data_IF_060742448315
#
_entry.id   IF_060742448315
#
_cell.length_a   1.000
_cell.length_b   1.000
_cell.length_c   1.000
_cell.angle_alpha   90.00
_cell.angle_beta   90.00
_cell.angle_gamma   90.00
#
_symmetry.space_group_name_H-M   'P 1'
#
loop_
_entity.id
_entity.type
_entity.pdbx_description
1 polymer ?
#
# COMPACT_ATOMS: atom_id res chain seq x y z
N UNK A 1 10.62 -8.81 18.13
CA UNK A 1 9.33 -10.05 17.29
C UNK A 1 9.44 -9.95 16.05
N UNK A 2 9.10 -11.33 15.26
CA UNK A 2 9.98 -11.33 13.58
C UNK A 2 8.34 -11.52 13.20
N UNK A 3 8.21 -11.69 11.36
CA UNK A 3 7.22 -11.96 10.77
C UNK A 3 7.15 -13.50 10.04
N UNK A 4 6.20 -14.09 10.61
CA UNK A 4 6.07 -15.91 10.74
C UNK A 4 5.66 -15.65 12.47
N UNK A 5 6.05 -14.91 13.36
CA UNK A 5 6.14 -15.35 14.89
C UNK A 5 4.16 -15.68 15.32
N UNK A 6 3.74 -16.65 15.95
CA UNK A 6 2.38 -16.79 16.27
C UNK A 6 2.35 -16.79 17.28
N UNK A 7 1.33 -15.34 17.63
CA UNK A 7 0.75 -15.18 19.42
C UNK A 7 0.12 -16.10 20.18
N UNK A 8 0.70 -15.74 21.08
CA UNK A 8 0.15 -17.29 22.04
C UNK A 8 -0.52 -16.71 23.40
N UNK A 9 0.48 -15.17 24.02
CA UNK A 9 0.07 -14.98 25.23
C UNK A 9 0.21 -13.51 25.03
N UNK A 10 -0.48 -12.76 26.32
CA UNK A 10 -0.54 -11.52 26.15
C UNK A 10 -0.76 -11.25 27.75
N UNK A 11 0.76 -11.16 28.47
CA UNK A 11 0.36 -10.57 29.67
C UNK A 11 0.46 -11.96 30.64
N UNK A 12 0.98 -12.93 30.43
CA UNK A 12 0.85 -14.47 30.52
C UNK A 12 -0.82 -15.52 30.58
N UNK A 13 -1.03 -14.44 29.57
CA UNK A 13 -2.88 -14.95 29.54
C UNK A 13 -2.83 -15.81 28.09
N UNK A 14 -3.46 -16.63 27.70
CA UNK A 14 -3.81 -17.34 26.43
C UNK A 14 -4.57 -16.38 25.65
N UNK A 15 -4.46 -16.00 24.34
CA UNK A 15 -4.98 -15.75 23.34
C UNK A 15 -5.12 -16.41 21.96
N UNK A 16 -4.55 -17.40 21.97
CA UNK A 16 -4.34 -18.10 20.70
C UNK A 16 -5.11 -18.61 20.13
N UNK A 17 -6.77 -18.52 20.96
CA UNK A 17 -7.92 -18.95 20.26
C UNK A 17 -8.42 -17.55 20.29
N UNK A 18 -8.28 -16.49 20.22
CA UNK A 18 -8.86 -15.38 20.14
C UNK A 18 -8.75 -14.54 18.93
N UNK A 19 -9.86 -13.95 18.50
CA UNK A 19 -9.84 -12.79 17.38
C UNK A 19 -8.74 -12.12 17.37
N UNK A 20 -7.91 -11.20 16.37
CA UNK A 20 -7.09 -10.78 16.19
C UNK A 20 -7.84 -9.62 16.90
N UNK A 21 -8.35 -8.67 16.84
CA UNK A 21 -9.02 -7.41 17.65
C UNK A 21 -9.12 -7.65 19.03
N UNK A 22 -9.54 -8.74 19.75
CA UNK A 22 -9.74 -9.25 21.26
C UNK A 22 -7.99 -9.15 21.57
N UNK A 23 -7.05 -9.85 20.99
CA UNK A 23 -5.39 -10.30 20.99
C UNK A 23 -4.76 -8.92 20.88
N UNK A 24 -4.89 -8.30 19.78
CA UNK A 24 -4.82 -6.39 20.07
C UNK A 24 -5.12 -5.74 20.93
N UNK A 25 -6.31 -5.71 21.43
CA UNK A 25 -6.80 -5.21 22.49
C UNK A 25 -6.19 -5.04 23.87
N UNK A 26 -6.27 -6.15 24.19
CA UNK A 26 -4.77 -6.76 25.23
C UNK A 26 -3.16 -6.45 24.95
N UNK A 27 -3.08 -5.88 23.53
CA UNK A 27 -1.38 -5.38 23.71
C UNK A 27 -2.01 -3.99 23.82
N UNK A 28 -2.67 -3.33 23.32
CA UNK A 28 -2.69 -1.86 23.58
C UNK A 28 -2.92 -1.45 24.84
N UNK A 29 -3.25 0.08 24.84
CA UNK A 29 -3.05 -0.06 27.00
C UNK A 29 -1.96 1.19 26.98
N UNK A 30 -2.51 2.39 28.00
CA UNK A 30 -1.72 3.29 28.34
C UNK A 30 -0.52 3.79 27.90
N UNK A 31 0.16 4.65 27.43
CA UNK A 31 1.42 4.94 27.05
C UNK A 31 2.43 4.80 28.14
N UNK A 32 3.35 4.38 28.13
CA UNK A 32 4.41 4.11 29.47
C UNK A 32 4.21 2.73 30.32
N UNK A 33 3.02 2.25 30.19
CA UNK A 33 3.32 0.68 30.67
C UNK A 33 3.50 -0.33 29.97
N UNK A 34 4.01 -1.36 30.62
CA UNK A 34 4.45 -2.48 30.03
C UNK A 34 3.80 -3.98 29.66
N UNK A 35 4.16 -4.35 28.15
CA UNK A 35 3.20 -5.60 28.24
C UNK A 35 3.90 -6.66 27.84
N UNK A 36 3.85 -7.64 28.12
CA UNK A 36 4.35 -9.30 27.40
C UNK A 36 3.83 -9.79 27.04
N UNK A 37 4.32 -9.79 25.85
CA UNK A 37 3.92 -11.00 24.70
C UNK A 37 4.91 -12.21 24.12
N UNK A 38 4.16 -12.91 24.48
CA UNK A 38 4.97 -14.55 24.74
C UNK A 38 4.37 -15.02 22.55
N UNK A 39 5.36 -15.71 22.27
CA UNK A 39 4.67 -15.92 20.68
C UNK A 39 5.73 -17.49 20.59
N UNK A 40 5.01 -17.74 19.36
CA UNK A 40 5.89 -19.45 18.99
C UNK A 40 6.84 -18.77 17.48
N UNK A 41 7.74 -19.19 17.72
CA UNK A 41 8.29 -19.28 16.17
C UNK A 41 9.31 -20.93 15.67
N UNK A 42 8.42 -21.38 14.95
CA UNK A 42 8.96 -22.95 14.54
C UNK A 42 8.40 -23.38 15.60
N UNK A 43 9.46 -24.32 16.43
CA UNK A 43 9.46 -25.17 17.54
C UNK A 43 9.44 -24.33 18.44
N UNK A 44 9.98 -23.11 18.90
CA UNK A 44 10.31 -22.94 20.40
C UNK A 44 8.97 -21.27 20.59
N UNK A 45 9.02 -21.00 21.58
CA UNK A 45 8.55 -20.37 22.12
C UNK A 45 9.53 -19.17 22.77
N UNK A 46 9.22 -18.05 22.95
CA UNK A 46 10.10 -16.93 22.95
C UNK A 46 8.91 -15.02 23.87
N UNK A 47 9.79 -14.82 24.94
CA UNK A 47 8.80 -13.76 25.62
C UNK A 47 9.62 -12.48 25.39
N UNK A 48 9.14 -11.40 25.00
CA UNK A 48 9.47 -10.07 24.60
C UNK A 48 8.17 -9.42 25.88
N UNK A 49 9.05 -8.25 26.23
CA UNK A 49 8.55 -7.49 27.51
C UNK A 49 8.85 -5.86 27.09
N UNK A 50 7.41 -5.17 26.25
CA UNK A 50 7.28 -4.51 25.54
C UNK A 50 7.03 -2.72 26.45
N UNK A 51 7.82 -1.78 26.18
CA UNK A 51 7.01 -0.45 26.82
C UNK A 51 6.02 -0.14 25.77
N UNK A 52 4.78 0.18 26.42
CA UNK A 52 3.77 0.74 25.34
C UNK A 52 4.38 2.01 25.02
N UNK A 53 4.22 2.65 23.39
CA UNK A 53 4.75 3.83 23.29
C UNK A 53 3.22 4.76 22.24
N UNK A 54 3.30 5.99 21.77
CA UNK A 54 2.59 6.30 20.81
C UNK A 54 3.85 6.00 19.67
N UNK A 55 3.02 4.84 18.66
CA UNK A 55 3.95 4.34 17.66
C UNK A 55 2.95 5.70 16.32
N UNK A 56 4.14 6.33 16.14
CA UNK A 56 3.95 7.02 14.71
C UNK A 56 3.53 5.89 13.65
N UNK A 57 3.10 5.64 12.58
CA UNK A 57 3.03 5.30 11.44
C UNK A 57 3.26 6.20 10.68
N UNK A 58 4.58 5.48 9.76
CA UNK A 58 4.73 6.74 8.72
C UNK A 58 4.14 6.11 7.77
N UNK A 59 3.25 6.93 7.56
CA UNK A 59 2.13 7.13 5.71
C UNK A 59 2.87 7.75 4.99
N UNK A 60 4.01 8.28 4.69
CA UNK A 60 4.99 8.67 3.61
C UNK A 60 6.50 7.94 4.03
N UNK A 61 7.01 7.57 2.79
CA UNK A 61 8.55 7.44 2.84
C UNK A 61 8.92 7.68 1.29
N UNK A 62 10.59 7.94 1.59
CA UNK A 62 11.21 8.58 0.26
C UNK A 62 12.27 8.01 0.22
N UNK A 63 12.86 7.93 -1.42
CA UNK A 63 13.89 6.90 -1.47
C UNK A 63 14.55 7.78 -3.25
N UNK A 64 15.50 7.81 -3.07
CA UNK A 64 16.35 8.06 -4.36
C UNK A 64 15.46 6.96 -5.18
N UNK A 65 15.02 7.01 -6.72
CA UNK A 65 14.81 5.80 -7.58
C UNK A 65 16.28 4.83 -7.87
N UNK A 66 16.15 3.82 -7.64
CA UNK A 66 18.15 3.00 -7.92
C UNK A 66 18.11 2.88 -9.57
N UNK A 67 17.37 3.35 -10.33
CA UNK A 67 17.56 3.41 -11.52
C UNK A 67 18.11 4.81 -12.19
N UNK A 68 17.43 6.38 -10.91
CA UNK A 68 17.96 6.99 -11.42
C UNK A 68 18.08 7.99 -10.35
N UNK A 69 18.90 7.98 -9.54
CA UNK A 69 19.43 9.06 -8.11
C UNK A 69 18.82 10.07 -8.54
N UNK A 70 18.76 11.31 -9.65
CA UNK A 70 18.23 12.48 -9.39
C UNK A 70 16.68 12.23 -9.51
N UNK A 71 16.18 11.38 -9.37
CA UNK A 71 14.25 10.94 -9.06
C UNK A 71 14.11 10.81 -7.88
N UNK A 72 13.55 11.37 -7.03
CA UNK A 72 13.02 11.22 -5.54
C UNK A 72 11.42 10.25 -5.50
N UNK A 73 11.63 8.87 -5.67
CA UNK A 73 9.90 8.61 -5.07
C UNK A 73 9.69 8.77 -3.79
N UNK A 74 8.74 9.31 -3.76
CA UNK A 74 7.96 9.52 -2.40
C UNK A 74 6.32 8.72 -2.35
N UNK A 75 6.31 8.22 -1.43
CA UNK A 75 5.44 6.74 -1.25
C UNK A 75 4.49 7.01 -0.36
N UNK A 76 2.83 7.66 -0.47
CA UNK A 76 1.91 7.57 0.41
C UNK A 76 1.09 6.69 0.14
N UNK A 77 1.04 5.94 1.71
CA UNK A 77 0.45 4.78 2.28
C UNK A 77 -1.16 4.61 2.43
N UNK A 78 -1.30 6.05 3.02
CA UNK A 78 -2.54 6.96 3.37
C UNK A 78 -2.42 8.05 4.03
N UNK A 79 -3.82 8.78 3.52
CA UNK A 79 -4.00 10.35 3.74
C UNK A 79 -4.17 10.02 5.72
N UNK A 80 -3.44 10.76 6.62
CA UNK A 80 -3.85 10.82 7.91
C UNK A 80 -3.36 11.99 8.70
N UNK A 81 -3.39 12.28 9.99
CA UNK A 81 -2.97 13.66 10.58
C UNK A 81 -1.27 13.84 10.15
N UNK A 82 -0.72 12.72 10.73
CA UNK A 82 1.01 13.43 10.09
C UNK A 82 1.22 13.02 8.76
N UNK A 83 1.11 13.20 7.79
CA UNK A 83 1.09 12.43 6.51
C UNK A 83 1.87 13.71 6.08
N UNK A 84 1.24 14.96 5.94
CA UNK A 84 1.71 16.76 5.31
C UNK A 84 2.60 16.85 5.89
N UNK A 85 2.28 16.97 7.46
CA UNK A 85 4.29 16.87 8.22
C UNK A 85 5.08 16.33 7.46
N UNK A 86 4.99 14.95 7.24
CA UNK A 86 6.14 13.70 6.88
C UNK A 86 6.35 13.26 5.24
N UNK A 87 5.34 14.08 4.14
CA UNK A 87 5.51 14.49 3.12
C UNK A 87 6.23 15.86 2.97
N UNK A 88 6.35 17.18 3.15
CA UNK A 88 7.38 17.86 3.44
C UNK A 88 8.61 17.57 4.13
N UNK A 89 8.48 16.76 4.64
CA UNK A 89 9.95 16.50 5.20
C UNK A 89 10.88 15.32 4.26
N UNK A 90 10.05 14.73 3.81
CA UNK A 90 10.48 13.90 2.70
C UNK A 90 10.72 14.58 1.62
N UNK A 91 10.38 15.21 0.77
CA UNK A 91 10.62 16.55 -0.09
C UNK A 91 11.62 17.03 0.50
N UNK A 92 12.09 17.58 1.48
CA UNK A 92 13.49 18.44 1.91
C UNK A 92 14.01 17.31 2.36
N UNK A 93 14.19 16.01 2.23
CA UNK A 93 15.39 15.17 2.45
C UNK A 93 15.64 14.74 0.96
N UNK A 94 15.03 14.32 0.31
CA UNK A 94 15.31 13.74 -1.21
C UNK A 94 15.97 15.12 -1.75
N UNK A 95 15.37 16.75 -1.65
CA UNK A 95 15.90 17.68 -2.31
C UNK A 95 17.22 17.37 -1.75
N UNK A 96 17.80 17.42 -1.04
CA UNK A 96 18.84 17.59 -0.04
C UNK A 96 19.88 16.66 -0.75
N UNK A 97 19.36 15.18 -0.37
CA UNK A 97 19.69 13.77 -1.69
C UNK A 97 19.85 13.85 -2.94
N UNK A 98 19.60 14.94 -3.38
CA UNK A 98 19.72 15.28 -4.84
C UNK A 98 18.72 15.22 -6.03
N UNK A 99 17.52 14.81 -5.48
CA UNK A 99 16.43 15.02 -6.62
C UNK A 99 16.31 16.11 -6.83
N UNK A 100 15.89 15.88 -8.84
CA UNK A 100 15.44 17.05 -9.26
C UNK A 100 14.13 16.92 -10.07
N UNK A 101 13.36 15.79 -10.02
CA UNK A 101 12.10 15.36 -10.03
C UNK A 101 11.48 14.32 -9.31
N UNK A 102 10.46 14.26 -9.58
CA UNK A 102 9.59 12.97 -8.35
C UNK A 102 8.68 12.12 -8.85
N UNK A 103 8.49 11.52 -8.26
CA UNK A 103 7.58 10.34 -8.35
C UNK A 103 6.76 10.40 -6.98
N UNK A 104 5.60 10.75 -6.85
CA UNK A 104 4.31 10.35 -6.18
C UNK A 104 3.97 9.14 -6.30
N UNK A 105 4.05 8.04 -5.31
CA UNK A 105 3.89 6.76 -5.58
C UNK A 105 2.04 6.76 -4.56
N UNK A 106 1.13 6.66 -5.26
CA UNK A 106 -0.59 6.20 -4.41
C UNK A 106 -1.17 5.60 -4.69
N UNK A 107 -0.18 3.98 -5.44
CA UNK A 107 -0.72 2.92 -5.62
C UNK A 107 -1.07 2.04 -4.13
N UNK A 108 -2.09 1.31 -4.27
CA UNK A 108 -2.15 0.63 -2.71
C UNK A 108 -2.77 1.67 -1.87
N UNK A 109 -2.98 2.83 -2.20
CA UNK A 109 -3.44 3.94 -1.08
C UNK A 109 -4.95 3.79 -1.13
N UNK A 110 -6.04 3.18 -0.31
CA UNK A 110 -7.44 3.27 -0.29
C UNK A 110 -7.79 5.14 0.17
N UNK A 111 -6.74 6.15 0.15
CA UNK A 111 -7.13 7.54 0.61
C UNK A 111 -6.82 7.76 2.09
N UNK A 112 -7.81 8.35 2.75
CA UNK A 112 -8.06 8.82 4.55
C UNK A 112 -8.28 10.17 4.48
N UNK A 113 -7.47 10.81 4.91
CA UNK A 113 -8.46 12.31 5.43
C UNK A 113 -8.15 13.44 4.16
N UNK A 114 -9.48 13.79 3.66
CA UNK A 114 -9.83 14.78 2.74
C UNK A 114 -8.71 16.47 2.85
N UNK A 115 -8.43 16.68 4.24
CA UNK A 115 -7.37 17.69 4.71
C UNK A 115 -6.19 17.68 4.10
N UNK A 116 -5.55 16.24 4.80
CA UNK A 116 -4.22 15.85 3.82
C UNK A 116 -4.17 16.18 2.80
N UNK A 117 -5.14 15.09 1.39
CA UNK A 117 -4.90 15.42 0.43
C UNK A 117 -5.10 16.75 -0.64
N UNK A 118 -6.20 18.11 0.29
CA UNK A 118 -6.08 19.46 -0.13
C UNK A 118 -5.00 20.25 0.30
N UNK A 119 -3.96 19.89 1.60
CA UNK A 119 -2.75 20.20 1.54
C UNK A 119 -1.81 19.80 0.51
N UNK A 120 -1.99 18.33 0.18
CA UNK A 120 -0.32 17.73 -0.34
C UNK A 120 -0.88 18.50 -1.81
N UNK A 121 -2.37 18.41 -1.99
CA UNK A 121 -2.70 19.03 -4.00
C UNK A 121 -2.50 20.71 -4.23
N UNK A 122 -2.64 21.00 -2.94
CA UNK A 122 -2.29 22.63 -2.76
C UNK A 122 -0.83 23.06 -2.66
N UNK A 123 0.40 22.50 -2.77
CA UNK A 123 1.79 22.17 -2.75
C UNK A 123 2.51 22.04 -4.02
N UNK A 124 1.43 21.51 -4.90
CA UNK A 124 1.70 21.17 -6.68
C UNK A 124 1.02 22.28 -7.11
N UNK A 125 -0.18 22.68 -6.70
CA UNK A 125 -0.93 24.03 -7.50
C UNK A 125 -0.87 25.01 -7.66
N UNK A 126 -0.67 26.33 -8.20
CA UNK A 126 -0.98 27.51 -7.65
C UNK A 126 -1.84 28.19 -7.30
N UNK A 127 -1.47 29.18 -6.48
CA UNK A 127 -2.59 30.28 -5.62
C UNK A 127 -3.68 30.28 -6.32
N UNK A 128 -5.11 29.90 -5.64
CA UNK A 128 -6.20 30.15 -6.52
C UNK A 128 -6.65 29.36 -7.30
N UNK A 129 -6.19 28.27 -7.58
CA UNK A 129 -6.67 27.16 -8.26
C UNK A 129 -7.43 26.08 -7.83
N UNK A 130 -8.55 25.64 -8.22
CA UNK A 130 -9.06 24.96 -7.27
C UNK A 130 -8.82 23.32 -7.17
N UNK A 131 -8.93 23.02 -6.55
CA UNK A 131 -8.12 21.51 -6.22
C UNK A 131 -8.95 20.40 -5.57
N UNK A 132 -10.51 20.87 -5.42
CA UNK A 132 -11.60 20.44 -5.12
C UNK A 132 -13.04 20.73 -5.45
N UNK A 133 -14.16 20.56 -5.45
CA UNK A 133 -15.03 21.06 -5.31
C UNK A 133 -16.00 19.99 -4.98
N UNK A 134 -16.73 20.18 -3.62
CA UNK A 134 -17.55 19.21 -2.99
C UNK A 134 -19.20 19.85 -3.23
N UNK A 135 -19.97 18.61 -3.75
CA UNK A 135 -21.33 19.29 -3.81
C UNK A 135 -22.74 18.47 -2.88
N UNK A 136 -23.18 18.82 -2.47
CA UNK A 136 -24.26 18.28 -0.91
C UNK A 136 -25.15 17.43 -1.95
N UNK A 137 -26.49 17.20 -1.31
CA UNK A 137 -27.49 16.76 -1.66
C UNK A 137 -28.31 17.40 -2.47
N UNK A 138 -28.51 18.71 -1.88
CA UNK A 138 -29.34 19.66 -2.45
C UNK A 138 -28.43 20.49 -3.75
N UNK A 139 -27.17 19.96 -4.16
CA UNK A 139 -26.49 20.63 -5.28
C UNK A 139 -25.73 21.88 -4.75
N UNK A 140 -25.66 22.37 -3.70
CA UNK A 140 -24.97 23.04 -3.12
C UNK A 140 -23.53 22.83 -3.68
N UNK A 141 -22.43 23.66 -4.04
CA UNK A 141 -20.95 23.51 -3.56
C UNK A 141 -20.14 24.41 -2.55
N UNK A 142 -19.52 23.95 -2.39
CA UNK A 142 -17.66 24.18 -1.58
C UNK A 142 -16.79 24.01 -2.68
N UNK A 143 -15.93 24.74 -2.58
CA UNK A 143 -14.78 24.77 -3.81
C UNK A 143 -13.69 25.22 -2.85
N UNK A 144 -12.36 23.85 -2.63
CA UNK A 144 -11.58 24.30 -2.21
C UNK A 144 -10.56 25.02 -3.26
N UNK A 145 -9.38 25.87 -2.84
CA UNK A 145 -8.69 26.47 -3.55
C UNK A 145 -7.23 26.22 -3.27
N UNK A 146 -6.24 26.29 -3.59
CA UNK A 146 -4.75 26.01 -3.57
C UNK A 146 -4.40 27.71 -2.88
N UNK A 147 -3.03 27.37 -1.72
CA UNK A 147 -3.09 28.46 -1.47
C UNK A 147 -2.49 28.64 0.11
N UNK A 148 -1.88 29.40 0.57
CA UNK A 148 -0.82 29.55 1.99
C UNK A 148 -1.52 28.70 3.10
N UNK A 149 -3.04 29.03 2.86
CA UNK A 149 -3.92 28.35 4.08
C UNK A 149 -3.71 26.68 4.05
N UNK A 150 -3.43 26.20 2.91
CA UNK A 150 -3.11 24.74 3.00
C UNK A 150 -2.32 24.15 3.21
N UNK A 151 -1.03 24.86 2.67
CA UNK A 151 0.03 24.32 2.06
C UNK A 151 1.51 25.09 2.53
N UNK A 152 0.70 26.22 4.10
CA UNK A 152 1.68 27.42 4.30
C UNK A 152 2.74 27.53 4.02
N UNK A 153 2.77 28.00 1.92
CA UNK A 153 3.69 28.07 1.39
C UNK A 153 4.71 27.47 0.93
N UNK A 154 4.44 25.82 1.41
CA UNK A 154 5.50 25.02 0.45
C UNK A 154 5.21 24.44 -0.67
N UNK A 155 5.91 24.29 -1.30
CA UNK A 155 5.78 24.22 -3.00
C UNK A 155 6.60 23.22 -3.43
N UNK A 156 6.24 21.98 -4.34
CA UNK A 156 6.86 21.44 -5.02
C UNK A 156 6.86 21.85 -6.62
N UNK A 157 7.81 21.98 -7.22
CA UNK A 157 7.49 22.43 -8.85
C UNK A 157 8.48 21.73 -9.77
N UNK A 158 9.01 21.17 -9.22
CA UNK A 158 9.84 20.01 -9.45
C UNK A 158 9.06 19.29 -10.74
N UNK A 159 9.82 18.83 -11.81
CA UNK A 159 8.92 17.62 -12.62
C UNK A 159 8.55 16.53 -12.13
N UNK A 160 7.58 16.12 -11.74
CA UNK A 160 6.73 14.84 -11.32
C UNK A 160 5.66 14.17 -12.04
N UNK A 161 5.67 13.01 -11.57
CA UNK A 161 4.50 11.93 -12.38
C UNK A 161 4.07 11.52 -10.83
N UNK A 162 2.62 10.64 -11.50
CA UNK A 162 2.16 10.31 -10.16
C UNK A 162 1.88 8.76 -10.47
N UNK A 163 1.80 7.82 -9.80
CA UNK A 163 1.32 6.29 -9.60
C UNK A 163 0.55 6.21 -9.37
N UNK A 164 -0.79 4.80 -10.20
CA UNK A 164 -2.21 5.43 -9.79
C UNK A 164 -2.32 3.36 -9.98
N UNK A 165 -3.16 2.96 -8.88
CA UNK A 165 -3.43 1.60 -10.04
C UNK A 165 -5.48 1.51 -9.14
N UNK A 166 -6.10 0.13 -9.51
CA UNK A 166 -7.24 0.32 -8.68
C UNK A 166 -7.82 0.12 -7.86
N UNK A 167 -6.24 0.20 -6.75
CA UNK A 167 -7.01 0.64 -5.14
C UNK A 167 -6.69 1.79 -4.88
N UNK A 168 -5.91 2.63 -5.93
CA UNK A 168 -5.87 4.77 -5.51
C UNK A 168 -7.18 4.93 -5.27
N UNK A 169 -7.95 5.78 -3.99
CA UNK A 169 -8.90 5.47 -3.96
C UNK A 169 -9.34 6.96 -3.46
N UNK A 170 -10.47 7.82 -3.43
CA UNK A 170 -11.08 8.78 -2.21
C UNK A 170 -9.99 10.26 -2.42
N UNK A 171 -9.31 10.02 -1.06
CA UNK A 171 -7.76 11.23 -0.94
C UNK A 171 -6.85 10.80 -2.20
N UNK A 172 -6.59 9.82 -2.04
CA UNK A 172 -5.77 9.47 -3.24
C UNK A 172 -5.99 10.31 -5.12
N UNK A 173 -7.50 9.70 -5.11
CA UNK A 173 -7.77 10.37 -6.17
C UNK A 173 -7.96 11.75 -6.46
N UNK A 174 -8.08 12.35 -5.20
CA UNK A 174 -8.41 13.86 -5.07
C UNK A 174 -6.78 14.84 -5.40
N UNK A 175 -6.14 13.84 -5.07
CA UNK A 175 -4.69 14.58 -4.94
C UNK A 175 -4.05 14.18 -6.31
N UNK A 176 -4.10 13.24 -6.99
CA UNK A 176 -4.42 12.78 -8.40
C UNK A 176 -4.56 13.65 -9.50
N UNK A 177 -6.19 13.65 -9.30
CA UNK A 177 -6.86 14.55 -10.14
C UNK A 177 -6.65 16.11 -9.95
N UNK A 178 -6.10 16.59 -8.92
CA UNK A 178 -5.50 17.82 -8.61
C UNK A 178 -4.72 17.87 -9.26
N UNK A 179 -3.45 17.04 -9.25
CA UNK A 179 -2.24 17.51 -10.27
C UNK A 179 -2.07 17.08 -11.45
N UNK A 180 -2.73 16.22 -11.60
CA UNK A 180 -3.04 15.93 -13.01
C UNK A 180 -3.69 17.29 -13.60
N UNK A 181 -4.81 17.77 -13.37
CA UNK A 181 -5.75 19.15 -13.96
C UNK A 181 -5.08 20.16 -14.07
N UNK A 182 -4.39 20.59 -12.61
CA UNK A 182 -3.78 22.38 -12.25
C UNK A 182 -2.24 21.99 -12.69
N UNK A 183 -1.52 20.96 -12.98
CA UNK A 183 -0.15 21.12 -13.03
C UNK A 183 0.07 20.31 -14.05
N UNK A 184 -0.97 19.94 -15.20
CA UNK A 184 -0.34 18.79 -16.24
C UNK A 184 0.56 17.90 -15.71
N UNK A 185 0.36 16.86 -14.40
CA UNK A 185 1.24 16.01 -14.22
C UNK A 185 1.09 14.91 -14.59
N UNK A 186 1.56 14.23 -15.37
CA UNK A 186 1.06 12.73 -15.88
C UNK A 186 0.61 11.70 -14.82
N UNK A 187 -0.53 10.64 -14.94
CA UNK A 187 -0.85 9.63 -14.16
C UNK A 187 -0.52 8.75 -15.22
N UNK A 188 0.50 8.13 -14.12
CA UNK A 188 0.73 6.72 -14.83
C UNK A 188 0.29 5.40 -14.30
N UNK A 189 -0.06 3.73 -14.66
CA UNK A 189 -0.38 3.00 -13.86
C UNK A 189 -1.49 2.30 -14.76
N UNK A 190 -2.76 1.55 -13.67
CA UNK A 190 -3.89 1.52 -13.57
C UNK A 190 -4.91 2.55 -13.52
N UNK A 191 -6.17 2.27 -13.85
CA UNK A 191 -7.16 2.89 -13.61
C UNK A 191 -7.53 2.85 -12.01
N UNK A 192 -7.83 4.47 -11.37
CA UNK A 192 -7.77 4.01 -9.98
C UNK A 192 -9.37 3.81 -9.80
N UNK A 193 -9.63 3.64 -8.25
CA UNK A 193 -10.78 3.04 -7.88
C UNK A 193 -12.19 3.26 -8.15
N UNK A 194 -12.23 4.97 -8.35
CA UNK A 194 -13.57 5.61 -8.37
C UNK A 194 -14.40 5.70 -7.19
N UNK A 195 -13.97 6.50 -6.43
CA UNK A 195 -14.90 6.47 -5.03
C UNK A 195 -15.20 8.24 -4.73
N UNK A 196 -16.04 8.43 -5.60
CA UNK A 196 -16.27 10.06 -5.78
C UNK A 196 -17.36 10.47 -4.44
N UNK A 197 -17.34 9.90 -3.44
CA UNK A 197 -18.23 10.01 -2.14
C UNK A 197 -17.23 10.50 -0.95
N UNK A 198 -18.11 11.52 -0.20
CA UNK A 198 -17.52 12.41 1.19
C UNK A 198 -18.28 11.44 1.73
N UNK A 199 -17.79 11.20 3.12
CA UNK A 199 -18.24 10.23 4.49
C UNK A 199 -17.80 11.05 5.07
N UNK A 200 -18.71 11.39 6.16
CA UNK A 200 -18.52 11.66 7.78
C UNK A 200 -18.65 10.66 8.53
N UNK A 201 -17.50 10.41 9.32
CA UNK A 201 -17.37 9.53 10.69
C UNK A 201 -18.11 9.91 12.37
N UNK A 202 -19.59 9.95 12.24
CA UNK A 202 -19.76 10.02 13.50
C UNK A 202 -19.61 9.23 14.80
N UNK A 203 -19.37 9.15 16.09
CA UNK A 203 -19.39 8.23 17.30
C UNK A 203 -20.84 7.89 17.64
N UNK A 204 -21.51 7.17 17.94
CA UNK A 204 -22.70 7.20 18.31
C UNK A 204 -22.39 5.57 19.19
N UNK A 205 -22.45 6.42 21.14
CA UNK A 205 -21.86 5.90 22.07
C UNK A 205 -20.72 4.90 22.23
N UNK A 206 -20.79 4.75 23.46
CA UNK A 206 -19.31 3.63 23.28
C UNK A 206 -19.21 2.36 22.39
N UNK A 207 -18.16 3.16 22.07
CA UNK A 207 -17.59 2.07 20.68
C UNK A 207 -18.14 1.68 19.44
N UNK A 208 -19.18 2.62 18.91
CA UNK A 208 -19.87 2.27 17.68
C UNK A 208 -19.61 3.73 16.80
N UNK A 209 -19.74 3.40 15.76
CA UNK A 209 -19.36 4.54 14.59
C UNK A 209 -20.23 4.61 13.74
N UNK A 210 -20.55 5.36 13.18
CA UNK A 210 -21.74 5.44 11.99
C UNK A 210 -20.88 6.24 10.60
N UNK A 211 -21.18 5.48 10.10
CA UNK A 211 -20.49 6.21 8.59
C UNK A 211 -21.10 6.54 7.26
N UNK A 212 -21.33 7.86 7.48
CA UNK A 212 -22.53 8.27 6.57
C UNK A 212 -22.10 8.83 4.74
N UNK A 213 -22.02 8.61 3.65
CA UNK A 213 -22.18 9.68 2.52
C UNK A 213 -23.14 11.03 2.39
N UNK A 214 -22.40 12.18 2.60
CA UNK A 214 -23.24 13.47 3.19
C UNK A 214 -23.06 14.20 1.64
N UNK A 215 -22.08 13.64 0.82
CA UNK A 215 -21.59 14.86 -0.56
C UNK A 215 -20.90 13.62 -1.28
N UNK A 216 -21.20 14.36 -2.34
CA UNK A 216 -20.27 14.38 -3.55
C UNK A 216 -19.00 15.09 -3.96
N UNK A 217 -18.34 14.51 -4.38
CA UNK A 217 -16.78 15.64 -4.64
C UNK A 217 -16.50 15.44 -5.77
N UNK A 218 -16.41 16.32 -6.53
CA UNK A 218 -15.57 17.08 -7.87
C UNK A 218 -14.18 17.10 -7.88
N UNK A 219 -13.90 16.50 -9.16
CA UNK A 219 -12.61 17.19 -9.68
C UNK A 219 -12.50 18.66 -10.08
N UNK A 220 -11.11 19.51 -10.30
CA UNK A 220 -10.88 20.98 -10.39
C UNK A 220 -11.91 21.27 -11.16
N UNK A 221 -12.08 20.23 -12.27
CA UNK A 221 -12.91 20.64 -13.75
C UNK A 221 -14.33 20.57 -13.62
N UNK A 222 -14.84 19.70 -12.25
CA UNK A 222 -16.30 19.88 -11.87
C UNK A 222 -16.76 18.08 -12.62
N UNK A 223 -15.61 17.25 -12.24
CA UNK A 223 -16.23 15.73 -13.38
C UNK A 223 -16.21 14.96 -12.11
N UNK A 224 -17.70 14.34 -11.75
CA UNK A 224 -17.21 13.07 -11.30
C UNK A 224 -17.10 11.90 -11.04
N UNK A 225 -15.88 11.74 -10.56
CA UNK A 225 -15.60 10.25 -10.80
C UNK A 225 -15.88 8.50 -10.08
N UNK A 226 -16.74 9.16 -9.34
CA UNK A 226 -17.43 7.68 -8.97
C UNK A 226 -17.85 6.73 -9.34
N UNK A 227 -17.59 5.27 -9.17
CA UNK A 227 -17.32 4.24 -10.42
C UNK A 227 -16.59 4.28 -11.56
N UNK A 228 -16.26 5.45 -11.89
CA UNK A 228 -15.58 5.96 -13.10
C UNK A 228 -13.71 5.50 -13.05
N UNK A 229 -13.59 6.26 -11.86
CA UNK A 229 -11.94 6.83 -11.64
C UNK A 229 -11.37 7.53 -12.55
N UNK A 230 -10.09 7.27 -12.00
CA UNK A 230 -9.32 8.57 -13.17
C UNK A 230 -8.34 7.08 -14.15
N UNK A 231 -8.21 7.80 -15.41
CA UNK A 231 -7.34 6.98 -16.39
C UNK A 231 -6.32 7.94 -16.54
N UNK A 232 -5.12 6.68 -16.43
CA UNK A 232 -3.76 6.96 -16.18
C UNK A 232 -3.52 7.65 -17.81
N UNK A 233 -2.56 8.37 -18.38
CA UNK A 233 -1.81 9.20 -19.38
C UNK A 233 -1.17 8.56 -19.65
N UNK A 234 -0.38 7.28 -18.65
CA UNK A 234 0.92 6.33 -19.62
C UNK A 234 0.06 4.97 -18.89
N UNK A 235 -0.69 4.48 -19.85
CA UNK A 235 -1.03 3.24 -19.10
C UNK A 235 0.23 1.99 -18.83
N UNK A 236 0.02 1.29 -17.67
CA UNK A 236 0.92 -0.11 -17.26
C UNK A 236 0.10 -1.14 -16.70
N UNK A 237 0.17 -2.01 -16.91
CA UNK A 237 -0.15 -2.99 -15.91
C UNK A 237 0.68 -3.77 -15.33
N UNK A 238 0.27 -4.24 -14.04
CA UNK A 238 0.78 -5.21 -13.16
C UNK A 238 1.55 -6.39 -13.75
N UNK A 239 2.47 -6.33 -13.73
CA UNK A 239 2.93 -8.19 -14.36
C UNK A 239 1.94 -9.19 -13.65
N UNK A 240 1.73 -10.35 -14.13
CA UNK A 240 0.90 -11.07 -13.88
C UNK A 240 1.21 -11.97 -12.85
N UNK A 241 2.36 -11.75 -12.49
CA UNK A 241 2.41 -11.95 -11.23
C UNK A 241 2.42 -12.06 -9.75
N UNK A 242 1.83 -10.57 -10.07
CA UNK A 242 1.20 -9.27 -9.03
C UNK A 242 0.18 -9.83 -8.67
N UNK A 243 -0.89 -10.49 -9.72
CA UNK A 243 -1.95 -10.42 -9.39
C UNK A 243 -2.22 -12.43 -8.75
N UNK A 244 -1.58 -12.87 -8.65
CA UNK A 244 -1.64 -14.28 -8.14
C UNK A 244 -2.24 -14.22 -6.72
N UNK A 245 -3.07 -14.92 -6.59
CA UNK A 245 -4.38 -14.82 -5.04
C UNK A 245 -3.30 -15.64 -3.71
N UNK A 246 -3.60 -14.86 -3.19
CA UNK A 246 -2.79 -15.74 -1.89
C UNK A 246 -2.83 -17.04 -1.44
N UNK A 247 -1.97 -17.62 -1.16
CA UNK A 247 -2.71 -19.21 -0.65
C UNK A 247 -2.97 -18.99 0.93
N UNK A 248 -4.18 -19.80 1.06
CA UNK A 248 -4.69 -19.69 2.24
C UNK A 248 -4.30 -21.01 3.22
N UNK A 249 -3.63 -22.21 2.24
CA UNK A 249 -3.14 -23.43 3.23
C UNK A 249 -1.94 -23.26 3.86
N UNK A 250 -1.90 -23.70 4.77
CA UNK A 250 -1.01 -23.47 5.94
C UNK A 250 0.49 -24.90 5.10
N UNK A 251 0.04 -25.60 4.18
CA UNK A 251 1.17 -27.08 3.63
C UNK A 251 0.43 -26.94 2.37
N UNK A 252 1.08 -27.29 1.63
CA UNK A 252 1.00 -27.87 0.18
C UNK A 252 1.35 -29.43 -0.31
N UNK A 253 1.17 -30.46 -0.82
CA UNK A 253 1.82 -32.08 -0.94
C UNK A 253 1.02 -32.58 -2.19
N UNK A 254 1.97 -33.56 -2.32
CA UNK A 254 1.71 -33.99 -3.54
C UNK A 254 0.29 -35.06 -3.50
N UNK A 255 -0.49 -34.70 -4.48
CA UNK A 255 -1.99 -35.06 -4.78
C UNK A 255 -3.23 -33.92 -4.35
N UNK A 256 -2.62 -32.92 -3.67
CA UNK A 256 -3.34 -31.86 -3.75
C UNK A 256 -3.79 -31.40 -4.68
N UNK A 257 -5.28 -30.37 -4.11
CA UNK A 257 -5.66 -29.99 -5.87
C UNK A 257 -6.27 -28.68 -5.45
N UNK A 258 -6.78 -28.06 -6.39
CA UNK A 258 -7.23 -26.61 -6.27
C UNK A 258 -6.38 -24.77 -6.68
N UNK A 259 -7.02 -24.13 -6.28
CA UNK A 259 -6.41 -22.35 -6.25
C UNK A 259 -5.36 -22.09 -5.69
N UNK A 260 -4.82 -23.16 -4.48
CA UNK A 260 -3.83 -22.67 -3.65
C UNK A 260 -2.88 -23.37 -4.57
N UNK A 261 -2.99 -24.68 -4.57
CA UNK A 261 -1.88 -24.89 -5.95
C UNK A 261 -1.45 -24.52 -6.79
N UNK A 262 -2.60 -23.67 -7.68
CA UNK A 262 -2.70 -22.87 -8.98
C UNK A 262 -1.39 -21.46 -8.68
N UNK A 263 -2.08 -21.06 -7.43
CA UNK A 263 -1.36 -20.23 -7.05
C UNK A 263 0.26 -20.19 -6.40
N UNK A 264 0.50 -21.74 -5.50
CA UNK A 264 1.97 -22.38 -5.87
C UNK A 264 2.67 -22.36 -7.01
N UNK A 265 1.72 -22.77 -8.09
CA UNK A 265 3.06 -23.50 -9.55
C UNK A 265 2.90 -22.05 -10.21
N UNK A 266 2.30 -20.92 -10.11
CA UNK A 266 2.18 -20.10 -10.98
C UNK A 266 3.58 -18.86 -9.98
N UNK A 267 3.98 -18.72 -8.54
CA UNK A 267 4.84 -18.26 -7.60
C UNK A 267 5.94 -19.21 -8.35
N UNK A 268 6.43 -20.60 -8.65
CA UNK A 268 7.38 -20.94 -9.14
C UNK A 268 7.53 -20.83 -10.51
N UNK A 269 6.89 -20.72 -11.22
CA UNK A 269 6.73 -20.20 -12.62
C UNK A 269 7.54 -18.88 -12.56
N UNK A 270 6.97 -17.87 -12.39
CA UNK A 270 7.03 -16.16 -12.44
C UNK A 270 8.44 -16.87 -11.14
N UNK A 271 8.97 -17.33 -10.59
CA UNK A 271 10.41 -16.87 -9.99
C UNK A 271 11.32 -17.83 -10.84
N UNK A 272 11.00 -19.02 -11.91
CA UNK A 272 11.65 -19.56 -12.86
C UNK A 272 12.16 -20.90 -12.09
N UNK A 273 10.94 -21.27 -11.52
CA UNK A 273 12.04 -22.52 -10.32
C UNK A 273 11.47 -23.94 -11.22
N UNK A 274 12.04 -24.72 -11.76
CA UNK A 274 12.18 -25.50 -12.44
C UNK A 274 10.59 -25.52 -14.21
N UNK A 275 10.06 -26.84 -14.28
CA UNK A 275 9.40 -26.57 -15.15
C UNK A 275 8.28 -27.07 -14.64
N UNK A 276 7.53 -26.22 -14.53
CA UNK A 276 5.78 -26.01 -13.77
C UNK A 276 4.85 -25.56 -14.85
N UNK A 277 3.68 -26.83 -15.28
CA UNK A 277 2.78 -26.64 -15.30
C UNK A 277 1.60 -25.80 -14.43
N UNK A 278 0.61 -25.16 -15.17
CA UNK A 278 -0.08 -24.66 -13.79
C UNK A 278 -1.34 -25.37 -14.74
N UNK A 279 -1.70 -26.37 -13.65
CA UNK A 279 -2.27 -27.55 -13.58
C UNK A 279 -3.71 -27.44 -12.78
N UNK A 280 -3.37 -26.98 -11.60
CA UNK A 280 -4.20 -26.68 -10.39
C UNK A 280 -4.20 -28.22 -9.63
N UNK A 281 -2.84 -29.10 -9.81
CA UNK A 281 -2.75 -30.17 -9.52
C UNK A 281 -1.15 -30.47 -9.14
N UNK A 282 -1.25 -30.81 -7.63
CA UNK A 282 0.24 -30.71 -7.38
C UNK A 282 1.00 -32.19 -7.79
N UNK A 283 1.26 -32.41 -8.98
CA UNK A 283 1.92 -33.32 -9.59
C UNK A 283 3.37 -33.69 -9.15
N UNK A 284 4.02 -34.56 -9.88
CA UNK A 284 5.35 -35.03 -9.45
C UNK A 284 6.70 -33.54 -10.35
N UNK A 285 6.17 -33.17 -11.11
CA UNK A 285 6.80 -31.96 -11.66
C UNK A 285 6.69 -30.43 -10.61
N UNK A 286 5.52 -30.29 -10.23
CA UNK A 286 5.61 -29.26 -8.79
C UNK A 286 6.14 -29.64 -7.85
N UNK A 287 6.23 -30.88 -7.20
CA UNK A 287 6.80 -31.59 -6.16
C UNK A 287 8.63 -31.45 -6.10
N UNK A 288 8.94 -31.64 -7.94
CA UNK A 288 10.62 -31.16 -7.91
C UNK A 288 10.80 -30.16 -8.34
N UNK A 289 10.10 -29.34 -8.68
CA UNK A 289 10.05 -27.96 -8.58
C UNK A 289 10.09 -27.17 -6.93
N UNK A 290 9.12 -27.88 -6.31
CA UNK A 290 9.79 -27.48 -4.76
C UNK A 290 10.57 -27.53 -4.29
N UNK A 291 11.27 -29.13 -4.04
CA UNK A 291 12.17 -29.40 -3.90
C UNK A 291 13.76 -28.48 -4.29
N UNK A 292 13.65 -27.91 -5.91
CA UNK A 292 14.58 -27.34 -6.31
C UNK A 292 14.61 -25.93 -5.37
N UNK A 293 13.85 -25.96 -4.93
CA UNK A 293 12.90 -24.27 -4.83
C UNK A 293 14.06 -24.39 -3.05
N UNK A 294 13.31 -25.37 -2.11
CA UNK A 294 13.83 -25.85 -1.02
C UNK A 294 15.50 -25.46 -0.84
N UNK A 295 15.92 -26.54 -1.66
CA UNK A 295 17.57 -26.30 -1.73
C UNK A 295 18.24 -25.37 -2.04
N UNK A 296 17.49 -24.40 -2.90
CA UNK A 296 18.12 -23.16 -3.98
C UNK A 296 17.95 -22.10 -2.09
N UNK A 297 16.95 -22.29 -1.34
CA UNK A 297 17.06 -21.31 -0.46
C UNK A 297 16.77 -21.86 1.21
N UNK A 298 18.28 -23.06 1.32
CA UNK A 298 18.20 -23.55 2.45
C UNK A 298 17.39 -24.01 3.45
N UNK A 299 16.37 -24.65 2.53
CA UNK A 299 14.82 -24.86 3.45
C UNK A 299 15.27 -26.48 3.54
N UNK A 300 14.33 -27.52 4.22
CA UNK A 300 14.27 -29.02 4.10
C UNK A 300 13.69 -29.28 2.95
N UNK A 301 14.40 -29.90 1.96
CA UNK A 301 13.76 -30.63 0.78
C UNK A 301 13.02 -31.62 -0.06
N UNK A 302 11.76 -31.47 1.07
CA UNK A 302 11.03 -32.51 1.68
C UNK A 302 10.10 -32.75 0.33
N UNK A 303 9.91 -31.28 -0.28
CA UNK A 303 8.76 -31.55 -2.02
C UNK A 303 7.64 -31.14 -1.28
N UNK A 304 7.30 -30.69 -0.03
CA UNK A 304 6.23 -30.41 0.49
C UNK A 304 6.29 -28.98 0.63
N UNK A 305 5.43 -27.98 0.12
CA UNK A 305 5.53 -26.34 0.47
C UNK A 305 4.92 -26.52 2.21
N UNK A 306 5.67 -26.35 2.86
CA UNK A 306 4.99 -25.71 4.39
C UNK A 306 5.05 -24.81 4.47
N UNK A 307 4.76 -24.11 5.48
CA UNK A 307 4.21 -22.78 5.84
C UNK A 307 6.06 -22.34 5.47
N UNK A 308 7.17 -22.51 6.23
CA UNK A 308 8.26 -21.76 5.62
C UNK A 308 8.52 -22.07 4.40
N UNK A 309 8.21 -22.60 3.55
CA UNK A 309 8.51 -22.88 1.83
C UNK A 309 7.40 -21.98 1.10
N UNK A 310 6.57 -21.75 1.48
CA UNK A 310 5.16 -20.57 1.16
C UNK A 310 5.54 -19.19 1.78
N UNK A 311 6.17 -19.32 2.60
CA UNK A 311 6.51 -17.32 3.18
C UNK A 311 8.38 -17.21 2.53
N UNK A 312 8.83 -18.28 2.12
CA UNK A 312 9.79 -17.80 1.60
C UNK A 312 9.37 -17.61 -0.15
N UNK A 313 8.88 -18.23 -0.80
CA UNK A 313 8.23 -18.25 -1.86
C UNK A 313 7.33 -16.74 -2.21
N UNK A 314 6.67 -16.36 -1.26
CA UNK A 314 6.07 -15.17 -1.28
C UNK A 314 7.00 -13.81 -1.12
N UNK A 315 8.02 -14.59 -0.28
CA UNK A 315 9.29 -12.92 0.30
C UNK A 315 9.96 -12.58 -1.08
N UNK A 316 10.16 -13.82 -1.81
CA UNK A 316 10.75 -14.31 -3.30
C UNK A 316 10.33 -13.36 -4.01
N UNK A 317 9.04 -13.62 -4.58
CA UNK A 317 8.00 -13.14 -5.38
C UNK A 317 8.09 -11.62 -5.12
N UNK A 318 7.64 -11.34 -4.09
CA UNK A 318 7.29 -9.82 -3.60
C UNK A 318 9.18 -9.10 -3.94
N UNK A 319 9.82 -9.28 -3.68
CA UNK A 319 11.50 -9.02 -3.88
C UNK A 319 11.52 -8.58 -5.31
N UNK A 320 11.19 -10.16 -5.78
CA UNK A 320 11.28 -10.05 -7.42
C UNK A 320 10.40 -8.31 -7.91
N UNK A 321 9.09 -8.56 -7.69
CA UNK A 321 8.18 -8.06 -8.90
C UNK A 321 8.78 -6.36 -7.84
N UNK A 322 9.54 -5.69 -6.72
CA UNK A 322 9.63 -4.58 -6.65
C UNK A 322 11.11 -4.15 -7.35
N UNK A 323 11.84 -5.56 -7.71
CA UNK A 323 13.32 -4.54 -8.34
C UNK A 323 12.31 -5.01 -9.58
N UNK A 324 11.72 -5.49 -10.17
CA UNK A 324 11.25 -5.45 -11.76
C UNK A 324 9.93 -5.02 -11.83
N UNK A 325 9.53 -4.02 -11.40
CA UNK A 325 8.52 -2.78 -11.24
C UNK A 325 7.90 -1.92 -12.55
N UNK A 326 7.69 -2.72 -13.74
CA UNK A 326 7.38 -1.62 -15.44
C UNK A 326 6.45 -0.23 -14.65
N UNK A 327 5.96 -0.57 -14.06
CA UNK A 327 4.87 0.99 -13.43
C UNK A 327 6.15 2.09 -12.90
N UNK A 328 6.79 1.73 -11.75
CA UNK A 328 7.67 2.68 -11.62
C UNK A 328 9.08 3.21 -12.56
N UNK A 329 9.24 1.89 -13.58
CA UNK A 329 10.07 2.35 -14.45
C UNK A 329 9.29 3.46 -15.63
N UNK A 330 8.39 3.61 -15.58
CA UNK A 330 7.81 4.13 -16.73
C UNK A 330 7.43 5.76 -15.92
N UNK A 331 7.12 5.51 -14.82
CA UNK A 331 7.02 6.86 -13.95
C UNK A 331 8.28 7.70 -14.14
N UNK A 332 9.57 7.22 -13.41
CA UNK A 332 10.83 7.59 -13.57
C UNK A 332 11.33 8.10 -14.92
N UNK A 333 11.10 7.30 -16.14
CA UNK A 333 11.31 7.72 -16.76
C UNK A 333 10.02 9.25 -18.00
N UNK A 334 9.06 9.03 -17.37
CA UNK A 334 7.90 9.88 -17.46
C UNK A 334 8.73 11.75 -17.57
N UNK A 335 9.83 11.42 -15.88
CA UNK A 335 10.08 12.52 -15.20
C UNK A 335 11.58 12.73 -15.45
N UNK A 336 12.45 11.95 -16.12
CA UNK A 336 14.07 11.65 -16.20
C UNK A 336 14.20 12.87 -17.52
N UNK A 337 13.74 13.50 -18.43
CA UNK A 337 13.59 13.90 -19.71
C UNK A 337 13.26 15.21 -19.22
#
# INVERSE_FOLDING_TARGET
MQVGDVLLKVNGKDVSKQTVSKAVAKIRGKIGTTVSVTVKRGSKQATFSMKRQKITVDTVTGQLAPANKQVGVITISTFSEPTVKQFKATVKKLRKEGAKSFVLDLRQNPGGMMSAALSISSMFSKNGQTVLQVEDRNGAKEVYKAGKKLDDGFKVTEKTAVLIDGNSASASEITAAALHQNSNIPLVGEKSFGKGTVQNVGEMGSNKELKLTIAKWLTPNGTWINHKGLTPDIKVDYPAAAKITLINATQLKPGDKGSDVKSLQQMLTALKVGSVTVNSQYDDATQAAVKTFQQANKLDATGTADQDTLATLAQKLSAQLTKDDPMMKAAVDAVAK
#
